data_IF_700278416566
#
_entry.id   IF_700278416566
#
_cell.length_a   1.000
_cell.length_b   1.000
_cell.length_c   1.000
_cell.angle_alpha   90.00
_cell.angle_beta   90.00
_cell.angle_gamma   90.00
#
_symmetry.space_group_name_H-M   'P 1'
#
loop_
_entity.id
_entity.type
_entity.pdbx_description
1 polymer ?
#
# COMPACT_ATOMS: atom_id res chain seq x y z
N UNK A 1 -5.32 -6.98 -34.52
CA UNK A 1 -4.24 -6.21 -34.75
C UNK A 1 -4.05 -5.75 -33.52
N UNK A 2 -3.81 -6.25 -32.51
CA UNK A 2 -3.56 -5.28 -31.50
C UNK A 2 -2.09 -4.59 -31.40
N UNK A 3 -2.31 -3.56 -31.29
CA UNK A 3 -1.13 -2.19 -31.56
C UNK A 3 -0.98 -2.39 -30.48
N UNK A 4 0.20 -2.54 -29.82
CA UNK A 4 1.14 -2.39 -28.61
C UNK A 4 1.16 -1.27 -28.19
N UNK A 5 0.48 -0.58 -26.96
CA UNK A 5 0.45 1.05 -26.96
C UNK A 5 2.15 1.10 -25.97
N UNK A 6 3.22 1.38 -26.44
CA UNK A 6 4.40 1.16 -26.50
C UNK A 6 5.04 2.32 -25.32
N UNK A 7 3.96 1.67 -23.86
CA UNK A 7 4.59 2.59 -22.71
C UNK A 7 4.90 1.59 -21.75
N UNK A 8 5.85 2.19 -20.74
CA UNK A 8 5.89 1.40 -19.42
C UNK A 8 4.39 1.43 -18.38
N UNK A 9 4.10 0.56 -17.97
CA UNK A 9 3.33 1.31 -16.50
C UNK A 9 3.75 2.07 -15.52
N UNK A 10 2.85 2.86 -15.49
CA UNK A 10 3.76 3.86 -14.08
C UNK A 10 2.74 3.45 -12.69
N UNK A 11 3.38 2.78 -12.26
CA UNK A 11 3.06 2.47 -10.58
C UNK A 11 3.20 3.60 -9.38
N UNK A 12 3.61 4.62 -9.65
CA UNK A 12 4.16 5.73 -9.15
C UNK A 12 5.65 5.17 -8.16
N UNK A 13 5.31 5.82 -6.92
CA UNK A 13 6.52 5.56 -6.08
C UNK A 13 5.92 6.51 -3.81
N UNK A 14 5.85 5.06 -3.47
CA UNK A 14 5.48 5.50 -2.35
C UNK A 14 6.22 7.24 -1.43
N UNK A 15 7.27 7.45 -1.95
CA UNK A 15 7.69 8.15 -1.53
C UNK A 15 7.57 9.64 -2.51
N UNK A 16 6.88 10.64 -1.89
CA UNK A 16 6.30 11.69 -2.92
C UNK A 16 7.50 12.73 -3.28
N UNK A 17 7.73 13.09 -4.57
CA UNK A 17 9.07 13.82 -4.65
C UNK A 17 9.13 15.48 -4.19
N UNK A 18 8.32 16.16 -3.25
CA UNK A 18 8.07 16.87 -2.14
C UNK A 18 8.87 16.90 -1.11
N UNK A 19 8.76 15.62 -0.44
CA UNK A 19 9.86 14.89 0.58
C UNK A 19 10.89 15.45 0.45
N UNK A 20 11.52 14.93 -0.95
CA UNK A 20 13.02 15.34 -0.78
C UNK A 20 13.13 16.98 -1.43
N UNK A 21 12.31 17.72 -2.43
CA UNK A 21 12.47 18.77 -3.09
C UNK A 21 11.81 20.02 -1.69
N UNK A 22 11.01 19.94 -1.02
CA UNK A 22 10.97 20.83 -0.43
C UNK A 22 11.84 20.92 1.17
N UNK A 23 12.27 19.86 1.43
CA UNK A 23 13.53 20.39 2.61
C UNK A 23 14.84 20.63 2.25
N UNK A 24 15.17 20.31 0.84
CA UNK A 24 15.93 20.63 -0.23
C UNK A 24 15.95 22.23 -0.46
N UNK A 25 15.08 22.81 -0.90
CA UNK A 25 14.93 24.15 -0.83
C UNK A 25 15.26 24.60 0.28
N UNK A 26 14.40 24.30 1.26
CA UNK A 26 14.61 24.58 3.15
C UNK A 26 16.13 24.41 3.20
N UNK A 27 16.89 23.81 2.68
CA UNK A 27 18.35 23.70 3.51
C UNK A 27 18.73 24.84 2.60
N UNK A 28 18.95 24.93 1.12
CA UNK A 28 19.69 25.96 0.58
C UNK A 28 18.98 27.64 0.95
N UNK A 29 18.37 27.60 1.03
CA UNK A 29 17.44 29.33 2.24
C UNK A 29 18.14 28.98 3.01
N UNK A 30 18.56 28.54 4.04
CA UNK A 30 18.79 28.53 5.37
C UNK A 30 20.72 28.49 5.49
N UNK A 31 20.97 27.50 4.24
CA UNK A 31 22.96 28.03 3.88
C UNK A 31 23.05 29.42 3.78
N UNK A 32 22.05 29.85 2.57
CA UNK A 32 22.11 31.09 2.16
C UNK A 32 21.96 32.23 3.25
N UNK A 33 20.68 32.06 4.43
CA UNK A 33 20.94 32.82 5.38
C UNK A 33 21.96 32.94 6.33
N UNK A 34 22.96 31.27 6.57
CA UNK A 34 23.99 31.58 7.58
C UNK A 34 25.26 32.06 7.07
N UNK A 35 24.89 32.59 5.95
CA UNK A 35 26.19 33.96 5.72
C UNK A 35 26.03 35.20 6.45
N UNK A 36 24.48 35.60 7.13
CA UNK A 36 24.37 36.18 7.76
C UNK A 36 24.16 36.21 9.23
N UNK A 37 23.85 35.06 9.61
CA UNK A 37 23.48 34.76 10.98
C UNK A 37 23.82 33.37 11.08
N UNK A 38 25.33 32.87 11.37
CA UNK A 38 26.32 31.72 11.47
C UNK A 38 25.71 30.32 12.00
N UNK A 39 24.97 30.52 12.90
CA UNK A 39 23.58 29.22 13.54
C UNK A 39 22.58 28.70 12.56
N UNK A 40 22.48 29.45 11.73
CA UNK A 40 21.22 28.58 10.73
C UNK A 40 22.08 27.77 9.62
N UNK A 41 23.27 27.72 9.87
CA UNK A 41 23.83 26.66 9.40
C UNK A 41 23.41 24.90 10.07
N UNK A 42 22.91 25.21 11.31
CA UNK A 42 22.48 23.69 11.86
C UNK A 42 21.02 23.39 11.79
N UNK A 43 19.83 23.93 10.67
CA UNK A 43 18.58 23.54 10.38
C UNK A 43 18.86 23.47 9.50
N UNK A 44 19.95 24.10 8.34
CA UNK A 44 20.32 24.18 6.79
C UNK A 44 20.87 22.33 7.09
N UNK A 45 22.12 22.46 7.62
CA UNK A 45 22.30 20.84 7.49
C UNK A 45 21.21 19.39 7.93
N UNK A 46 20.20 19.84 9.00
CA UNK A 46 19.40 19.18 9.42
C UNK A 46 18.35 18.83 8.38
N UNK A 47 17.86 19.97 7.48
CA UNK A 47 16.89 19.93 6.33
C UNK A 47 17.82 19.42 5.30
N UNK A 48 19.14 19.37 4.94
CA UNK A 48 19.83 18.47 3.97
C UNK A 48 19.61 17.13 4.60
N UNK A 49 20.33 16.53 5.42
CA UNK A 49 20.32 15.46 5.64
C UNK A 49 18.58 14.70 5.12
N UNK A 50 17.44 15.14 5.43
CA UNK A 50 16.30 14.95 5.57
C UNK A 50 15.96 15.08 3.84
N UNK A 51 16.12 15.72 3.30
CA UNK A 51 16.20 15.63 1.48
C UNK A 51 16.73 14.09 0.77
N UNK A 52 18.24 13.93 1.46
CA UNK A 52 19.04 13.04 1.61
C UNK A 52 18.19 11.38 1.49
N UNK A 53 17.89 11.67 3.03
CA UNK A 53 17.33 10.64 3.32
C UNK A 53 16.05 10.01 2.54
N UNK A 54 15.11 11.29 2.22
CA UNK A 54 13.96 10.62 1.31
C UNK A 54 14.49 10.63 -0.01
N UNK A 55 15.43 11.01 -0.26
CA UNK A 55 15.92 9.99 -1.74
C UNK A 55 17.05 9.44 -1.69
N UNK A 56 17.26 9.13 -0.74
CA UNK A 56 18.08 7.36 -1.07
C UNK A 56 16.80 6.63 -0.02
N UNK A 57 15.25 6.53 0.73
CA UNK A 57 14.06 6.12 0.59
C UNK A 57 13.24 5.70 -1.07
N UNK A 58 13.16 7.22 -2.12
CA UNK A 58 12.34 6.98 -2.63
C UNK A 58 13.40 6.00 -4.46
N UNK A 59 14.62 6.24 -4.03
CA UNK A 59 15.31 5.28 -4.73
C UNK A 59 15.25 3.54 -4.42
N UNK A 60 15.52 3.01 -2.85
CA UNK A 60 14.73 1.86 -2.46
C UNK A 60 13.68 1.56 -3.05
N UNK A 61 12.78 2.39 -3.11
CA UNK A 61 11.56 1.75 -3.45
C UNK A 61 11.13 2.14 -4.91
N UNK A 62 12.19 2.48 -5.99
CA UNK A 62 12.34 2.50 -7.15
C UNK A 62 13.04 1.02 -7.71
N UNK A 63 12.57 0.49 -9.00
CA UNK A 63 13.09 -0.92 -9.94
C UNK A 63 14.59 -0.60 -9.33
N UNK A 64 14.73 0.38 -9.65
CA UNK A 64 16.67 0.65 -9.85
C UNK A 64 17.19 0.32 -8.35
N UNK A 65 16.85 0.84 -7.48
CA UNK A 65 17.23 0.70 -6.21
C UNK A 65 17.44 -0.58 -5.48
N UNK A 66 16.47 -1.56 -6.04
CA UNK A 66 16.09 -2.78 -5.28
C UNK A 66 14.75 -2.65 -4.93
N UNK A 67 14.03 -2.14 -5.41
CA UNK A 67 12.33 -2.17 -5.61
C UNK A 67 11.64 -3.12 -4.20
N UNK A 68 11.84 -2.29 -3.12
CA UNK A 68 11.29 -2.63 -2.22
C UNK A 68 9.40 -2.40 -1.86
N UNK A 69 8.92 -1.67 -2.55
CA UNK A 69 7.35 -1.33 -2.62
C UNK A 69 7.08 -2.43 -3.82
N UNK A 70 7.58 -3.42 -4.60
CA UNK A 70 7.26 -4.52 -5.37
C UNK A 70 7.44 -5.54 -4.64
N UNK A 71 8.81 -5.91 -3.79
CA UNK A 71 8.74 -6.97 -2.94
C UNK A 71 8.10 -7.03 -1.73
N UNK A 72 7.57 -5.94 -1.00
CA UNK A 72 6.16 -5.99 -0.40
C UNK A 72 5.14 -6.08 -0.42
N UNK A 73 4.46 -5.77 -1.80
CA UNK A 73 3.04 -6.21 -2.56
C UNK A 73 3.37 -7.76 -2.68
N UNK A 74 4.67 -8.69 -3.12
CA UNK A 74 5.16 -10.17 -2.88
C UNK A 74 4.39 -10.64 -1.93
N UNK A 75 4.75 -9.94 -0.96
CA UNK A 75 4.76 -10.92 0.55
C UNK A 75 3.37 -10.92 0.34
N UNK A 76 2.70 -9.89 0.02
CA UNK A 76 0.58 -10.13 0.44
C UNK A 76 0.42 -10.90 -0.64
N UNK A 77 1.05 -11.33 -1.34
CA UNK A 77 0.53 -12.64 -2.73
C UNK A 77 1.13 -13.60 -2.42
N UNK A 78 2.37 -13.72 -1.83
CA UNK A 78 2.79 -14.86 -1.30
C UNK A 78 2.11 -15.27 -0.27
N UNK A 79 1.50 -14.59 0.71
CA UNK A 79 0.95 -15.49 1.91
C UNK A 79 -1.27 -15.44 1.89
N UNK A 80 -0.85 -14.99 0.05
CA UNK A 80 -2.68 -15.61 -0.03
C UNK A 80 -2.97 -16.59 -0.83
N UNK A 81 -3.19 -17.55 0.59
CA UNK A 81 -3.40 -19.02 0.33
C UNK A 81 -4.85 -19.11 -0.73
N UNK A 82 -4.96 -18.51 -1.54
CA UNK A 82 -6.18 -18.52 -2.64
C UNK A 82 -5.44 -19.12 -3.68
N UNK A 83 -6.69 -20.52 -4.47
CA UNK A 83 -6.87 -20.80 -5.67
C UNK A 83 -6.79 -20.19 -6.60
N UNK A 84 -7.11 -18.98 -6.74
CA UNK A 84 -6.97 -18.03 -7.89
C UNK A 84 -8.27 -18.17 -8.66
N UNK A 85 -9.32 -18.89 -8.39
CA UNK A 85 -10.66 -19.11 -9.43
C UNK A 85 -11.64 -17.85 -8.31
N UNK A 86 -12.62 -17.35 -9.03
CA UNK A 86 -13.43 -16.14 -8.90
C UNK A 86 -13.52 -14.93 -8.78
N UNK A 87 -13.99 -14.52 -7.85
CA UNK A 87 -13.18 -12.79 -7.48
C UNK A 87 -12.52 -12.24 -6.56
N UNK A 88 -11.92 -11.33 -6.85
CA UNK A 88 -10.91 -10.75 -5.62
C UNK A 88 -10.55 -9.33 -5.99
N UNK A 89 -11.09 -8.46 -4.60
CA UNK A 89 -10.51 -7.21 -4.30
C UNK A 89 -9.32 -6.82 -4.18
N UNK A 90 -8.98 -6.06 -4.92
CA UNK A 90 -7.68 -4.95 -4.24
C UNK A 90 -8.40 -3.42 -3.32
N UNK A 91 -7.90 -3.68 -2.37
CA UNK A 91 -8.55 -2.13 -1.78
C UNK A 91 -7.32 -1.24 -1.61
N UNK A 92 -7.62 -0.01 -1.71
CA UNK A 92 -6.89 0.90 -1.90
C UNK A 92 -6.01 0.36 -3.01
N UNK A 93 -6.06 0.40 -4.30
CA UNK A 93 -5.24 -0.33 -5.69
C UNK A 93 -4.72 0.76 -5.83
N UNK A 94 -4.37 1.93 -5.33
CA UNK A 94 -3.35 3.27 -5.78
C UNK A 94 -3.30 3.35 -7.81
N UNK A 95 -2.10 2.89 -8.27
CA UNK A 95 -2.45 2.76 -9.43
C UNK A 95 -2.30 1.04 -9.78
N UNK A 96 -2.60 0.75 -9.70
CA UNK A 96 -2.97 -0.78 -9.67
C UNK A 96 -2.24 -1.70 -9.66
N UNK A 97 -0.72 -1.24 -9.07
CA UNK A 97 0.25 -2.39 -9.35
C UNK A 97 0.13 -3.96 -8.32
N UNK A 98 -0.61 -4.00 -7.06
CA UNK A 98 -1.38 -5.03 -6.63
C UNK A 98 -2.45 -5.86 -7.11
N UNK A 99 -3.26 -4.88 -7.70
CA UNK A 99 -4.57 -5.71 -8.27
C UNK A 99 -3.80 -6.43 -9.59
N UNK A 100 -3.18 -5.63 -10.57
CA UNK A 100 -2.44 -6.45 -11.98
C UNK A 100 -1.79 -7.52 -11.55
N UNK A 101 -0.72 -7.57 -10.73
CA UNK A 101 0.02 -8.51 -10.27
C UNK A 101 -0.82 -10.05 -9.70
N UNK A 102 -2.02 -9.41 -8.72
CA UNK A 102 -2.77 -10.36 -8.67
C UNK A 102 -3.33 -11.20 -9.93
N UNK A 103 -3.96 -10.28 -10.89
CA UNK A 103 -4.65 -11.15 -12.31
C UNK A 103 -3.64 -11.73 -12.96
N UNK A 104 -2.27 -10.89 -12.94
CA UNK A 104 -0.98 -12.43 -14.08
C UNK A 104 -0.64 -13.27 -12.74
N UNK A 105 -0.81 -13.04 -11.43
CA UNK A 105 -0.36 -14.74 -10.77
C UNK A 105 -1.82 -15.61 -10.97
N UNK A 106 -2.84 -14.95 -11.15
CA UNK A 106 -4.45 -15.94 -11.05
C UNK A 106 -5.17 -15.70 -12.63
N UNK A 107 -4.63 -16.28 -13.50
CA UNK A 107 -4.95 -16.30 -15.11
C UNK A 107 -6.64 -16.66 -14.76
N UNK A 108 -6.97 -17.14 -14.04
CA UNK A 108 -8.50 -17.45 -14.02
C UNK A 108 -9.38 -16.45 -12.87
N UNK A 109 -8.55 -15.84 -12.50
CA UNK A 109 -9.82 -14.81 -11.51
C UNK A 109 -10.06 -13.61 -12.46
N UNK A 110 -11.13 -12.77 -11.75
CA UNK A 110 -11.60 -11.38 -12.01
C UNK A 110 -11.28 -10.65 -10.98
N UNK A 111 -10.32 -9.57 -11.34
CA UNK A 111 -9.93 -8.30 -9.99
C UNK A 111 -10.59 -7.29 -9.78
N UNK A 112 -11.19 -7.01 -9.00
CA UNK A 112 -11.97 -5.74 -9.01
C UNK A 112 -10.63 -5.14 -7.54
N UNK A 113 -10.22 -3.79 -8.56
CA UNK A 113 -9.37 -2.26 -7.45
C UNK A 113 -10.29 -1.33 -7.15
N UNK A 114 -10.26 -0.60 -5.80
CA UNK A 114 -11.03 0.31 -5.69
C UNK A 114 -9.78 0.87 -5.01
N UNK A 115 -9.96 2.36 -5.47
CA UNK A 115 -9.26 3.70 -4.51
C UNK A 115 -10.75 5.02 -4.67
N UNK A 116 -9.87 5.29 -3.66
CA UNK A 116 -10.85 6.71 -3.23
C UNK A 116 -10.23 7.98 -4.32
N UNK A 117 -8.78 7.70 -4.97
CA UNK A 117 -8.13 8.48 -5.60
C UNK A 117 -8.52 10.17 -5.00
N UNK A 118 -8.41 9.94 -4.14
CA UNK A 118 -8.56 11.98 -3.38
C UNK A 118 -6.65 12.50 -4.07
N UNK A 119 -7.38 14.23 -3.78
CA UNK A 119 -5.93 14.73 -4.23
C UNK A 119 -4.16 14.68 -3.58
N UNK A 120 -4.44 13.58 -2.80
CA UNK A 120 -3.04 13.78 -1.66
C UNK A 120 -2.10 12.74 -2.38
N UNK A 121 -2.36 12.08 -3.54
CA UNK A 121 -1.54 11.45 -3.98
C UNK A 121 -1.51 11.42 -6.20
N UNK A 122 -0.25 10.96 -6.61
CA UNK A 122 -0.60 11.20 -7.87
C UNK A 122 -0.94 9.89 -8.48
N UNK A 123 -2.51 9.26 -8.16
CA UNK A 123 -2.85 8.31 -8.49
C UNK A 123 -4.23 8.28 -8.62
N UNK A 124 -4.44 7.51 -10.05
CA UNK A 124 -5.74 7.74 -10.51
C UNK A 124 -6.27 6.63 -11.79
N UNK A 125 -7.70 6.76 -11.31
CA UNK A 125 -8.52 5.77 -11.98
C UNK A 125 -8.41 5.29 -13.97
N UNK A 126 -7.99 6.69 -14.58
CA UNK A 126 -7.02 6.35 -15.71
C UNK A 126 -5.41 5.58 -15.89
N UNK A 127 -5.02 6.08 -15.19
CA UNK A 127 -3.71 5.49 -14.98
C UNK A 127 -3.96 3.93 -14.66
N UNK A 128 -4.94 3.43 -13.99
CA UNK A 128 -5.15 1.85 -13.51
C UNK A 128 -5.48 1.97 -14.81
N UNK A 129 -6.25 2.01 -15.49
CA UNK A 129 -7.12 1.65 -16.74
C UNK A 129 -5.95 1.41 -17.38
N UNK A 130 -4.84 2.44 -18.22
CA UNK A 130 -3.31 2.15 -18.83
C UNK A 130 -2.91 1.17 -18.68
N UNK A 131 -2.37 1.05 -17.37
CA UNK A 131 -1.58 -0.41 -16.52
C UNK A 131 -1.88 -1.50 -17.34
N UNK A 132 -3.16 -1.31 -16.92
CA UNK A 132 -3.97 -3.14 -17.06
C UNK A 132 -4.12 -3.09 -18.42
N UNK A 133 -3.92 -2.13 -19.69
CA UNK A 133 -4.20 -2.20 -20.50
C UNK A 133 -2.45 -2.85 -21.12
N UNK A 134 -1.38 -1.56 -20.87
CA UNK A 134 -0.08 -2.10 -21.31
C UNK A 134 0.18 -3.48 -20.75
N UNK A 135 0.12 -3.99 -19.44
CA UNK A 135 0.35 -5.40 -18.72
C UNK A 135 -0.42 -6.85 -19.50
N UNK A 136 -1.74 -6.24 -20.44
CA UNK A 136 -2.55 -7.22 -21.00
C UNK A 136 -3.75 -8.13 -20.30
N UNK A 137 -4.38 -7.04 -19.26
CA UNK A 137 -5.40 -7.76 -18.26
C UNK A 137 -6.57 -7.21 -17.90
N UNK A 138 -6.29 -6.00 -19.21
CA UNK A 138 -7.55 -5.22 -18.85
C UNK A 138 -8.99 -6.27 -19.08
N UNK A 139 -8.93 -7.41 -19.84
CA UNK A 139 -10.67 -7.47 -19.82
C UNK A 139 -10.88 -8.80 -18.61
N UNK A 140 -9.92 -8.65 -17.68
CA UNK A 140 -10.26 -9.41 -16.18
C UNK A 140 -10.15 -8.29 -14.68
N UNK A 141 -9.46 -7.23 -15.33
CA UNK A 141 -9.48 -5.82 -14.29
C UNK A 141 -10.68 -4.97 -14.28
N UNK A 142 -11.37 -4.21 -13.32
CA UNK A 142 -11.54 -3.41 -13.49
C UNK A 142 -11.36 -2.72 -12.46
N UNK A 143 -11.75 -0.94 -12.34
CA UNK A 143 -11.44 -0.07 -11.28
C UNK A 143 -12.60 0.87 -11.03
N UNK A 144 -13.29 0.56 -9.83
CA UNK A 144 -13.86 1.91 -8.83
C UNK A 144 -13.47 2.85 -7.78
N UNK A 145 -14.18 3.52 -8.18
CA UNK A 145 -14.08 4.61 -7.02
C UNK A 145 -14.80 4.52 -5.71
N UNK A 146 -14.11 3.89 -4.64
CA UNK A 146 -14.75 4.18 -3.46
C UNK A 146 -13.90 4.10 -2.06
N UNK A 147 -15.06 4.27 -1.63
CA UNK A 147 -14.24 4.38 0.11
C UNK A 147 -14.03 2.94 1.02
N UNK A 148 -12.76 2.34 1.96
CA UNK A 148 -12.24 1.66 2.36
C UNK A 148 -13.07 1.07 3.68
N UNK A 149 -13.81 2.41 3.84
CA UNK A 149 -14.71 2.25 4.76
C UNK A 149 -16.33 2.18 5.17
N UNK A 150 -16.44 2.23 3.86
CA UNK A 150 -17.62 1.88 3.17
C UNK A 150 -18.17 1.29 1.59
N UNK A 151 -17.67 -0.21 1.18
CA UNK A 151 -17.70 -1.19 0.19
C UNK A 151 -19.18 -0.66 -0.34
N UNK A 152 -18.81 -0.59 -1.84
CA UNK A 152 -20.11 -0.67 -2.22
C UNK A 152 -20.46 -2.44 -2.96
N UNK A 153 -20.11 -2.94 -1.95
CA UNK A 153 -20.18 -4.81 -2.13
C UNK A 153 -21.21 -5.61 -1.19
N UNK A 154 -22.27 -6.14 -1.96
CA UNK A 154 -22.99 -6.77 -0.63
C UNK A 154 -21.40 -7.60 0.27
N UNK A 155 -22.32 -8.06 1.41
CA UNK A 155 -22.03 -9.33 2.05
C UNK A 155 -21.19 -10.58 1.30
N UNK A 156 -20.27 -11.56 1.72
CA UNK A 156 -19.80 -12.24 1.30
C UNK A 156 -19.69 -12.35 -0.12
N UNK A 157 -19.32 -11.58 -0.62
CA UNK A 157 -19.32 -11.19 -2.09
C UNK A 157 -17.74 -11.85 -3.25
N UNK A 158 -16.70 -11.84 -2.14
CA UNK A 158 -15.26 -12.20 -2.78
C UNK A 158 -14.66 -13.00 -2.08
N UNK A 159 -14.12 -14.22 -3.33
CA UNK A 159 -13.59 -15.21 -2.88
C UNK A 159 -12.07 -14.61 -2.11
N UNK A 160 -11.02 -13.53 -2.87
CA UNK A 160 -10.32 -13.33 -1.86
C UNK A 160 -10.27 -11.50 -1.95
N UNK A 161 -9.57 -11.29 -0.73
CA UNK A 161 -9.24 -9.82 -1.01
C UNK A 161 -8.08 -9.64 0.13
N UNK A 162 -7.27 -8.35 -0.53
CA UNK A 162 -5.72 -7.63 -0.12
C UNK A 162 -6.31 -6.23 0.03
N UNK A 163 -5.17 -5.82 0.45
CA UNK A 163 -4.93 -4.29 0.72
C UNK A 163 -3.56 -4.27 0.73
N UNK A 164 -3.05 -3.07 0.69
CA UNK A 164 -1.69 -2.34 0.81
C UNK A 164 -1.59 -1.14 1.25
N UNK A 165 -1.40 -1.07 2.61
CA UNK A 165 -1.05 0.05 3.30
C UNK A 165 -2.09 1.33 2.89
N UNK A 166 -3.19 0.80 3.09
CA UNK A 166 -4.55 1.99 2.37
C UNK A 166 -5.00 2.30 4.02
N UNK A 167 -5.42 1.40 5.22
CA UNK A 167 -6.62 1.93 5.94
C UNK A 167 -6.15 2.86 7.33
N UNK A 168 -4.83 3.01 7.57
CA UNK A 168 -4.46 4.41 7.85
C UNK A 168 -4.34 5.20 7.71
N UNK A 169 -4.46 5.79 5.97
CA UNK A 169 -4.69 6.96 5.72
C UNK A 169 -6.30 7.35 5.10
N UNK A 170 -7.79 5.95 5.44
CA UNK A 170 -8.87 6.71 5.94
C UNK A 170 -9.52 7.53 6.46
N UNK A 171 -9.81 8.30 6.48
CA UNK A 171 -10.15 9.74 7.09
C UNK A 171 -11.57 10.11 7.39
N UNK A 172 -12.43 9.08 6.74
CA UNK A 172 -13.80 9.01 7.56
C UNK A 172 -13.99 8.44 8.77
N UNK A 173 -13.12 7.36 8.96
CA UNK A 173 -13.76 6.87 10.44
C UNK A 173 -12.33 6.70 11.46
N UNK A 174 -12.90 7.16 12.71
CA UNK A 174 -11.91 7.14 13.35
C UNK A 174 -10.81 6.39 14.08
N UNK A 175 -11.89 4.98 14.11
CA UNK A 175 -11.11 3.56 14.57
C UNK A 175 -11.02 2.61 12.96
N UNK A 176 -9.71 3.12 13.09
CA UNK A 176 -9.22 1.91 11.82
C UNK A 176 -9.51 0.79 11.72
N UNK A 177 -9.57 -0.05 12.79
CA UNK A 177 -10.11 -1.67 13.22
C UNK A 177 -11.40 -1.96 12.28
N UNK A 178 -12.59 -0.53 12.38
CA UNK A 178 -13.83 -0.44 11.14
C UNK A 178 -13.35 -0.69 10.28
N UNK A 179 -12.35 -0.39 9.38
CA UNK A 179 -12.33 -0.46 8.23
C UNK A 179 -11.56 -2.12 8.05
N UNK A 180 -11.32 -2.43 8.82
CA UNK A 180 -10.52 -4.18 8.53
C UNK A 180 -11.85 -4.98 8.72
N UNK A 181 -13.09 -4.75 9.31
CA UNK A 181 -14.15 -5.25 9.96
C UNK A 181 -14.70 -4.75 8.15
N UNK A 182 -15.18 -4.10 8.09
CA UNK A 182 -15.78 -3.50 6.31
C UNK A 182 -15.04 -4.39 4.93
N UNK A 183 -13.44 -4.77 5.32
CA UNK A 183 -13.12 -5.43 4.50
C UNK A 183 -13.20 -6.74 4.43
N UNK A 184 -13.28 -7.32 6.08
CA UNK A 184 -14.13 -8.62 5.90
C UNK A 184 -15.19 -9.27 6.10
N UNK A 185 -16.36 -7.80 5.84
CA UNK A 185 -17.41 -8.13 5.74
C UNK A 185 -17.68 -8.72 4.40
N UNK A 186 -16.64 -8.21 3.00
CA UNK A 186 -17.01 -8.69 1.58
C UNK A 186 -16.66 -10.08 1.49
N UNK A 187 -14.95 -10.57 2.47
CA UNK A 187 -14.83 -11.61 2.11
C UNK A 187 -16.17 -13.11 2.28
N UNK A 188 -16.00 -13.89 1.28
CA UNK A 188 -16.91 -14.96 1.33
C UNK A 188 -16.73 -15.89 2.32
N UNK A 189 -17.45 -16.90 3.30
CA UNK A 189 -17.19 -18.15 4.15
C UNK A 189 -16.69 -18.46 3.24
N UNK A 190 -15.31 -19.03 3.69
CA UNK A 190 -13.92 -19.93 3.36
C UNK A 190 -12.98 -19.22 2.44
N UNK A 191 -13.45 -17.94 2.07
CA UNK A 191 -12.70 -16.76 1.44
C UNK A 191 -11.58 -16.32 1.90
N UNK A 192 -10.36 -16.12 1.20
CA UNK A 192 -9.32 -15.93 1.89
C UNK A 192 -8.82 -14.38 1.71
N UNK A 193 -7.98 -13.69 2.67
CA UNK A 193 -8.02 -12.05 2.35
C UNK A 193 -5.78 -12.27 3.06
N UNK A 194 -5.57 -11.18 2.65
CA UNK A 194 -4.31 -11.52 3.06
C UNK A 194 -4.10 -9.53 2.75
N UNK A 195 -3.91 -8.79 3.87
CA UNK A 195 -4.07 -7.48 4.53
C UNK A 195 -3.38 -6.89 5.34
N UNK A 196 -2.16 -5.95 4.64
CA UNK A 196 -1.00 -5.04 4.90
C UNK A 196 -0.80 -3.53 5.13
N UNK A 197 -0.81 -3.31 6.77
CA UNK A 197 -0.63 -2.31 6.77
C UNK A 197 0.03 -1.63 8.11
N UNK A 198 -0.02 -0.72 8.99
CA UNK A 198 1.00 0.18 10.06
C UNK A 198 0.61 -0.91 11.01
N UNK A 199 0.70 -2.26 11.22
CA UNK A 199 -0.47 -2.96 12.15
C UNK A 199 0.19 -3.23 13.14
N UNK A 200 1.79 -2.41 13.16
CA UNK A 200 2.08 -2.33 14.54
C UNK A 200 2.33 -1.17 14.80
N UNK A 201 1.60 -0.04 14.68
CA UNK A 201 1.85 1.68 15.10
C UNK A 201 0.51 0.97 15.83
N UNK A 202 1.26 0.85 17.43
CA UNK A 202 -0.01 0.75 18.47
C UNK A 202 -0.96 1.77 18.45
N UNK A 203 -1.05 2.93 18.66
CA UNK A 203 -1.25 4.48 18.63
C UNK A 203 -2.94 4.33 17.64
N UNK A 204 -2.85 3.47 16.39
CA UNK A 204 -3.79 3.29 15.64
C UNK A 204 -4.49 2.27 15.84
N UNK A 205 -3.96 1.03 16.37
CA UNK A 205 -4.20 -0.45 16.40
C UNK A 205 -4.39 -0.88 17.47
N UNK A 206 -4.07 -0.65 18.21
CA UNK A 206 -3.61 -1.26 19.41
C UNK A 206 -2.55 -2.15 19.35
N UNK A 207 -2.30 -3.26 20.02
CA UNK A 207 -1.43 -4.73 20.68
C UNK A 207 -2.16 -5.51 19.68
N UNK A 208 -0.94 -5.85 18.96
CA UNK A 208 -0.86 -7.22 17.82
C UNK A 208 -1.78 -7.97 18.09
N UNK A 209 -1.60 -8.23 19.49
CA UNK A 209 -2.73 -9.92 19.90
C UNK A 209 -3.99 -9.64 20.59
N UNK A 210 -4.20 -7.90 21.09
CA UNK A 210 -5.52 -7.60 21.17
C UNK A 210 -6.47 -7.67 19.27
N UNK A 211 -5.21 -6.95 18.50
CA UNK A 211 -5.76 -6.41 17.35
C UNK A 211 -6.25 -8.56 16.33
N UNK A 212 -5.87 -9.08 16.34
CA UNK A 212 -6.04 -10.39 15.80
C UNK A 212 -6.96 -11.13 17.09
N UNK A 213 -7.13 -11.09 18.07
CA UNK A 213 -8.19 -11.58 19.21
C UNK A 213 -9.33 -10.92 18.62
N UNK A 214 -9.27 -9.66 17.76
CA UNK A 214 -10.86 -8.74 18.09
C UNK A 214 -11.09 -9.68 16.61
N UNK A 215 -10.08 -10.19 15.75
CA UNK A 215 -10.27 -10.15 14.46
C UNK A 215 -10.95 -11.38 14.37
N UNK A 216 -10.39 -12.42 15.03
CA UNK A 216 -11.02 -13.89 15.14
C UNK A 216 -12.56 -13.71 16.15
N UNK A 217 -12.39 -12.37 17.19
CA UNK A 217 -14.27 -12.46 17.57
C UNK A 217 -15.50 -12.25 16.20
N UNK A 218 -14.42 -11.65 15.03
CA UNK A 218 -15.40 -11.11 14.02
C UNK A 218 -16.01 -12.19 12.94
N UNK A 219 -15.62 -13.72 13.46
CA UNK A 219 -16.18 -15.05 12.92
C UNK A 219 -15.27 -14.96 12.13
N UNK A 220 -14.01 -14.89 11.79
CA UNK A 220 -12.42 -15.56 11.18
C UNK A 220 -12.43 -16.84 11.22
N UNK A 221 -12.16 -17.63 10.72
CA UNK A 221 -11.95 -19.09 10.90
C UNK A 221 -10.44 -19.24 11.32
N UNK A 222 -9.20 -18.43 10.19
CA UNK A 222 -8.36 -18.23 10.57
C UNK A 222 -7.69 -16.71 10.77
N UNK A 223 -7.22 -16.68 11.55
CA UNK A 223 -5.88 -15.10 11.27
C UNK A 223 -4.56 -15.20 11.41
N UNK A 224 -3.58 -15.02 10.91
CA UNK A 224 -2.26 -15.04 11.40
C UNK A 224 -1.72 -13.83 11.42
N UNK A 225 -0.54 -13.32 11.59
CA UNK A 225 0.08 -12.72 11.54
C UNK A 225 1.83 -12.35 11.25
N UNK A 226 2.23 -11.70 10.12
CA UNK A 226 3.43 -11.61 9.69
C UNK A 226 3.97 -10.23 9.78
N UNK A 227 5.25 -10.29 10.62
CA UNK A 227 5.88 -9.02 10.89
C UNK A 227 6.69 -8.47 9.43
N UNK A 228 6.09 -8.08 8.24
CA UNK A 228 6.94 -7.57 7.31
C UNK A 228 7.98 -7.04 7.18
N UNK A 229 8.05 -6.28 8.51
CA UNK A 229 8.97 -5.35 9.21
C UNK A 229 10.43 -6.34 8.83
N UNK A 230 10.33 -7.56 9.36
CA UNK A 230 11.49 -8.26 9.65
C UNK A 230 11.87 -8.87 7.98
N UNK A 231 11.62 -8.87 7.11
CA UNK A 231 11.70 -8.87 5.77
C UNK A 231 13.28 -8.66 5.52
N UNK A 232 14.21 -9.81 4.93
CA UNK A 232 15.18 -9.03 4.74
C UNK A 232 15.61 -8.18 3.83
N UNK A 233 15.05 -7.89 3.11
CA UNK A 233 14.90 -7.00 1.54
C UNK A 233 14.71 -5.58 2.01
N UNK A 234 13.87 -5.47 3.51
CA UNK A 234 13.70 -4.00 3.76
C UNK A 234 15.07 -3.10 4.61
N UNK A 235 15.76 -2.93 3.54
CA UNK A 235 17.15 -2.11 4.50
C UNK A 235 16.62 -1.62 5.86
N UNK A 236 17.63 -1.60 7.02
CA UNK A 236 17.66 -1.28 8.05
C UNK A 236 17.30 0.63 8.09
N UNK A 237 17.99 1.22 6.99
CA UNK A 237 17.18 2.55 7.66
C UNK A 237 15.78 3.00 6.61
N UNK A 238 15.21 1.70 6.45
CA UNK A 238 13.21 2.07 6.01
C UNK A 238 12.59 1.24 7.48
N UNK A 239 13.10 0.92 8.05
CA UNK A 239 12.53 0.44 9.20
C UNK A 239 12.33 1.48 10.08
N UNK A 240 12.42 2.31 9.85
CA UNK A 240 11.82 3.54 10.84
C UNK A 240 10.47 3.46 10.90
N UNK A 241 9.89 3.72 12.17
CA UNK A 241 8.32 4.05 12.30
C UNK A 241 7.42 4.73 11.62
N UNK A 242 7.30 5.83 10.47
CA UNK A 242 7.14 6.46 10.06
C UNK A 242 7.31 6.13 8.27
N UNK A 243 8.16 5.13 8.22
CA UNK A 243 8.55 3.90 7.26
C UNK A 243 7.68 3.01 6.97
N UNK A 244 8.64 1.90 7.22
CA UNK A 244 8.41 -0.14 7.04
C UNK A 244 8.48 -0.51 8.61
N UNK A 245 8.45 0.44 9.28
CA UNK A 245 9.19 -0.10 11.11
C UNK A 245 8.16 -0.35 11.53
N UNK A 246 6.43 -0.45 11.11
CA UNK A 246 5.40 -0.78 11.53
C UNK A 246 4.88 -1.59 10.63
N UNK A 247 4.91 -2.00 9.70
CA UNK A 247 4.49 -2.97 8.74
C UNK A 247 3.79 -3.90 8.91
N UNK A 248 3.09 -4.51 9.16
CA UNK A 248 2.75 -6.22 9.53
C UNK A 248 1.79 -6.32 8.19
N UNK A 249 0.98 -7.69 8.29
CA UNK A 249 0.38 -8.21 7.55
C UNK A 249 -0.57 -9.20 8.31
N UNK A 250 -1.68 -8.97 7.99
CA UNK A 250 -2.80 -9.83 8.34
C UNK A 250 -3.30 -10.94 7.47
N UNK A 251 -3.39 -12.40 7.49
CA UNK A 251 -4.06 -13.40 6.80
C UNK A 251 -4.87 -14.18 7.44
N UNK A 252 -5.49 -14.84 6.34
CA UNK A 252 -6.61 -15.62 7.08
C UNK A 252 -7.94 -16.13 6.10
N UNK A 253 -8.57 -16.45 6.38
CA UNK A 253 -9.97 -17.44 5.98
C UNK A 253 -11.21 -17.13 6.43
N UNK A 254 -12.04 -16.45 6.32
CA UNK A 254 -13.31 -16.37 7.08
C UNK A 254 -14.31 -17.08 7.10
#
# INVERSE_FOLDING_TARGET
>A
MNGSMGGKPDYGNWVAKKFIYIPGVASLVFFGLALLVPYLVIPAGLFFLVSIYFAYARYRFSPQGGNVEDQVRELVLAHLDWNGEGQALDIGCGNAALTIKLAHKHARARVIGIDYWGSKWEYSKSICERNAKIEGVNERVTFQKASASALPFEDEYFDAVVSNLVFHEVRDVADKRAVIREALRVVKKGGKFALQDLFLLKRIYGDRDDLTGTIRGWGVRKVEFVETRDSAFIPTALKLPFMLGTIGLIIGEK
#
